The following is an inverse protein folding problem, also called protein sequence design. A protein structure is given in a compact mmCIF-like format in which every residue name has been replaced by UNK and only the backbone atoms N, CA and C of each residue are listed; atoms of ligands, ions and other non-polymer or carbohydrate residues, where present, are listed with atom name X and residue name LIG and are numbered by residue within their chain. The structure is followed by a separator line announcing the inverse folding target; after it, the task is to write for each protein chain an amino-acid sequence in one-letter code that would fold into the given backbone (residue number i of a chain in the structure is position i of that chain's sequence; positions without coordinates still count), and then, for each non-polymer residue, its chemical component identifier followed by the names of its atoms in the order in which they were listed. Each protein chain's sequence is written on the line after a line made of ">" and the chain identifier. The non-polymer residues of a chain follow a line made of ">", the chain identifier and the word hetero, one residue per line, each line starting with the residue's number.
data_IF_220879721326
#
_entry.id   IF_220879721326
#
_cell.length_a   1.000
_cell.length_b   1.000
_cell.length_c   1.000
_cell.angle_alpha   90.00
_cell.angle_beta   90.00
_cell.angle_gamma   90.00
#
_symmetry.space_group_name_H-M   'P 1'
#
loop_
_entity.id
_entity.type
_entity.pdbx_description
1 polymer ?
#
# COMPACT_ATOMS: atom_id res chain seq x y z
N UNK A 1 -33.94 48.49 -21.27
CA UNK A 1 -33.32 48.08 -20.20
C UNK A 1 -32.85 46.50 -20.04
N UNK A 2 -30.82 46.38 -19.87
CA UNK A 2 -30.97 45.03 -20.45
C UNK A 2 -30.30 44.49 -19.40
N UNK A 3 -30.61 43.56 -19.20
CA UNK A 3 -29.86 42.88 -17.59
C UNK A 3 -28.38 42.53 -17.72
N UNK A 4 -27.68 42.72 -17.33
CA UNK A 4 -26.52 42.05 -16.97
C UNK A 4 -26.61 40.55 -16.67
N UNK A 5 -25.52 39.72 -17.40
CA UNK A 5 -25.56 38.75 -17.31
C UNK A 5 -24.64 38.12 -15.90
N UNK A 6 -25.12 37.10 -15.48
CA UNK A 6 -24.79 36.79 -14.24
C UNK A 6 -23.33 36.08 -14.52
N UNK A 7 -22.16 36.28 -13.75
CA UNK A 7 -21.02 35.76 -13.84
C UNK A 7 -21.29 34.74 -13.36
N UNK A 8 -20.38 32.87 -13.45
CA UNK A 8 -20.67 32.25 -12.87
C UNK A 8 -19.81 32.33 -11.79
N UNK A 9 -20.09 31.76 -10.97
CA UNK A 9 -19.61 31.78 -9.10
C UNK A 9 -18.68 31.01 -9.63
N UNK A 10 -17.28 31.84 -8.73
CA UNK A 10 -16.59 30.86 -8.68
C UNK A 10 -16.44 29.81 -7.36
N UNK A 11 -16.63 28.26 -7.83
CA UNK A 11 -16.40 27.13 -7.12
C UNK A 11 -15.23 27.44 -6.47
N UNK A 12 -15.14 27.90 -4.82
CA UNK A 12 -14.01 27.80 -4.06
C UNK A 12 -13.93 26.05 -3.93
N UNK A 13 -13.24 25.58 -4.84
CA UNK A 13 -13.23 24.20 -4.31
C UNK A 13 -11.89 24.00 -2.83
N UNK A 14 -12.49 24.63 -1.83
CA UNK A 14 -11.41 24.21 -1.40
C UNK A 14 -11.52 22.43 -0.34
N UNK A 15 -11.33 21.62 -0.89
CA UNK A 15 -11.47 19.93 -1.17
C UNK A 15 -9.88 20.05 -0.94
N UNK A 16 -9.57 19.68 0.38
CA UNK A 16 -8.04 18.70 0.75
C UNK A 16 -7.29 18.45 -0.42
N UNK A 17 -6.09 18.65 -0.64
CA UNK A 17 -4.86 17.98 -1.21
C UNK A 17 -5.52 16.18 -0.87
N UNK A 18 -5.72 15.47 -1.79
CA UNK A 18 -5.41 14.26 -1.91
C UNK A 18 -4.92 13.27 -0.79
N UNK A 19 -3.79 13.57 0.28
CA UNK A 19 -3.18 13.31 0.91
C UNK A 19 -3.98 12.89 2.11
N UNK A 20 -4.48 14.22 2.58
CA UNK A 20 -5.58 15.09 3.20
C UNK A 20 -7.49 14.51 3.69
N UNK A 21 -7.46 14.26 2.20
CA UNK A 21 -8.41 13.61 1.96
C UNK A 21 -8.72 11.98 2.77
N UNK A 22 -10.37 11.54 2.20
CA UNK A 22 -10.05 10.12 2.80
C UNK A 22 -9.16 9.28 2.02
N UNK A 23 -8.63 8.34 3.21
CA UNK A 23 -7.87 6.98 2.65
C UNK A 23 -8.08 6.11 2.84
N UNK A 24 -7.23 4.96 2.26
CA UNK A 24 -7.42 3.32 2.46
C UNK A 24 -5.89 2.91 3.03
N UNK A 25 -5.70 2.64 4.32
CA UNK A 25 -4.48 2.22 4.31
C UNK A 25 -4.57 0.49 4.32
N UNK A 26 -3.39 -0.13 3.71
CA UNK A 26 -3.31 -1.64 3.93
C UNK A 26 -2.21 -2.64 4.01
N UNK A 27 -2.28 -3.77 5.08
CA UNK A 27 -0.98 -4.22 4.83
C UNK A 27 -1.42 -5.55 5.45
N UNK A 28 -0.10 -6.38 5.00
CA UNK A 28 -0.18 -8.14 5.21
C UNK A 28 0.74 -8.91 6.00
N UNK A 29 0.60 -9.45 6.57
CA UNK A 29 1.16 -10.65 6.89
C UNK A 29 1.55 -12.15 6.64
N UNK A 30 2.39 -12.59 6.27
CA UNK A 30 2.71 -13.86 5.43
C UNK A 30 4.07 -15.14 5.99
N UNK A 31 3.58 -16.00 5.34
CA UNK A 31 4.49 -17.05 5.57
C UNK A 31 5.65 -17.34 5.12
N UNK A 32 5.98 -15.90 4.84
CA UNK A 32 7.50 -15.45 3.77
C UNK A 32 7.57 -14.27 3.38
N UNK A 33 8.53 -14.19 2.24
CA UNK A 33 8.98 -12.89 1.51
C UNK A 33 8.77 -13.13 0.33
N UNK A 34 8.34 -14.16 -0.50
CA UNK A 34 7.72 -14.06 -1.70
C UNK A 34 6.27 -14.74 -2.62
N UNK A 35 5.62 -13.35 -3.19
CA UNK A 35 4.28 -12.79 -2.97
C UNK A 35 4.04 -13.97 -4.16
N UNK A 36 4.33 -14.64 -4.79
CA UNK A 36 4.14 -15.79 -5.87
C UNK A 36 3.75 -16.76 -5.13
N UNK A 37 4.80 -17.37 -3.88
CA UNK A 37 4.71 -18.23 -3.28
C UNK A 37 4.01 -18.71 -1.86
N UNK A 38 4.02 -17.60 -0.89
CA UNK A 38 3.64 -17.70 0.00
C UNK A 38 2.05 -17.63 0.69
N UNK A 39 1.69 -17.41 1.79
CA UNK A 39 0.45 -17.04 1.98
C UNK A 39 -0.02 -16.39 3.29
N UNK A 40 -1.43 -15.54 3.06
CA UNK A 40 -1.68 -14.56 3.51
C UNK A 40 -1.81 -15.39 5.22
N UNK A 41 -1.31 -14.33 6.22
CA UNK A 41 -1.25 -15.01 7.64
C UNK A 41 -3.07 -13.75 8.32
N UNK A 42 -2.24 -12.68 8.31
CA UNK A 42 -3.12 -11.32 9.04
C UNK A 42 -3.37 -10.49 7.76
N UNK A 43 -4.23 -9.78 7.27
CA UNK A 43 -4.49 -8.62 6.66
C UNK A 43 -5.00 -7.28 7.42
N UNK A 44 -4.16 -6.04 7.75
CA UNK A 44 -5.22 -5.27 8.17
C UNK A 44 -5.62 -4.11 7.31
N UNK A 45 -7.04 -3.22 7.23
CA UNK A 45 -7.10 -2.10 6.44
C UNK A 45 -7.57 -0.90 7.58
N UNK A 46 -6.87 -0.02 7.64
CA UNK A 46 -7.19 1.52 8.11
C UNK A 46 -7.74 2.14 7.36
N UNK A 47 -9.36 2.51 7.39
CA UNK A 47 -9.59 3.85 7.02
C UNK A 47 -9.59 5.02 7.47
N UNK A 48 -9.28 5.86 7.03
CA UNK A 48 -8.79 7.14 7.77
C UNK A 48 -9.59 8.64 6.55
N UNK A 49 -10.72 9.40 7.07
CA UNK A 49 -11.82 10.20 7.34
C UNK A 49 -10.75 11.18 6.70
N UNK A 50 -11.37 12.17 5.91
CA UNK A 50 -10.75 13.53 5.36
C UNK A 50 -10.19 13.99 6.79
N UNK A 51 -9.19 14.94 6.44
CA UNK A 51 -8.60 15.62 7.78
C UNK A 51 -9.32 16.97 8.01
N UNK A 52 -10.20 17.00 9.02
CA UNK A 52 -10.88 18.43 9.86
C UNK A 52 -10.05 19.49 10.04
N UNK A 53 -11.02 21.06 9.93
CA UNK A 53 -9.90 22.01 10.51
C UNK A 53 -9.80 21.86 11.65
N UNK A 54 -9.96 21.28 12.77
CA UNK A 54 -8.86 21.10 13.89
C UNK A 54 -8.07 19.99 13.56
N UNK A 55 -7.77 19.39 12.54
CA UNK A 55 -6.38 18.80 12.34
C UNK A 55 -6.75 17.45 12.67
N UNK A 56 -7.82 16.92 13.77
CA UNK A 56 -8.15 15.54 13.50
C UNK A 56 -8.21 14.96 12.49
N UNK A 57 -8.19 13.45 12.40
CA UNK A 57 -8.31 12.48 11.29
C UNK A 57 -9.54 11.26 12.41
N UNK A 58 -10.49 11.25 11.79
CA UNK A 58 -10.99 9.77 12.21
C UNK A 58 -10.32 8.98 11.98
N UNK A 59 -10.27 7.01 12.24
CA UNK A 59 -9.73 6.12 11.70
C UNK A 59 -11.09 5.32 12.31
N UNK A 60 -10.85 4.18 11.60
CA UNK A 60 -11.56 2.74 11.66
C UNK A 60 -10.84 2.03 11.26
N UNK A 61 -9.94 0.76 11.98
CA UNK A 61 -9.55 -0.44 11.68
C UNK A 61 -10.04 -1.53 11.74
N UNK A 62 -9.45 -2.44 10.60
CA UNK A 62 -10.59 -3.62 10.57
C UNK A 62 -9.34 -4.87 10.26
N UNK A 63 -9.20 -5.56 11.01
CA UNK A 63 -8.21 -6.92 10.85
C UNK A 63 -8.79 -8.16 10.69
N UNK A 64 -7.87 -9.32 9.88
CA UNK A 64 -8.28 -10.18 9.71
C UNK A 64 -7.16 -11.08 10.11
N UNK A 65 -7.25 -12.51 11.00
CA UNK A 65 -6.45 -13.66 10.80
C UNK A 65 -7.08 -14.83 9.80
N UNK A 66 -6.33 -14.97 9.13
CA UNK A 66 -6.31 -16.39 8.44
C UNK A 66 -5.76 -17.74 8.86
N UNK A 67 -6.79 -18.67 8.41
CA UNK A 67 -5.69 -20.59 8.20
C UNK A 67 -5.35 -20.10 7.03
N UNK A 68 -4.11 -20.09 6.76
CA UNK A 68 -3.40 -20.19 5.26
C UNK A 68 -3.27 -21.59 4.99
N UNK A 69 -3.95 -22.31 5.64
CA UNK A 69 -3.52 -24.15 5.34
C UNK A 69 -2.16 -24.92 5.45
N UNK A 70 -1.53 -23.80 5.92
CA UNK A 70 -0.28 -24.42 5.25
C UNK A 70 0.60 -24.39 6.90
N UNK A 71 1.88 -24.73 7.07
CA UNK A 71 2.39 -24.44 8.52
C UNK A 71 3.29 -23.07 8.30
N UNK A 72 3.55 -21.81 9.24
CA UNK A 72 3.89 -20.94 9.17
C UNK A 72 5.25 -21.15 9.94
N UNK A 73 6.79 -20.76 8.92
CA UNK A 73 7.74 -20.94 9.18
C UNK A 73 8.07 -20.47 10.42
N UNK A 74 9.55 -20.43 11.53
CA UNK A 74 9.18 -19.90 12.68
C UNK A 74 10.09 -18.55 12.55
N UNK A 75 10.41 -18.23 11.34
CA UNK A 75 11.32 -17.29 10.93
C UNK A 75 9.96 -16.16 10.66
N UNK A 76 8.97 -16.53 10.16
CA UNK A 76 7.73 -15.68 9.64
C UNK A 76 6.74 -15.55 11.78
N UNK A 77 6.87 -15.99 11.73
CA UNK A 77 5.95 -15.97 13.29
C UNK A 77 7.26 -15.18 14.25
N UNK A 78 8.10 -15.49 14.32
CA UNK A 78 9.20 -14.14 15.03
C UNK A 78 8.93 -13.19 14.78
N UNK A 79 9.09 -12.45 13.59
CA UNK A 79 7.83 -11.24 12.94
C UNK A 79 6.97 -10.90 13.10
N UNK A 80 5.74 -11.29 13.13
CA UNK A 80 4.57 -11.25 13.29
C UNK A 80 3.79 -11.21 14.58
N UNK A 81 4.49 -12.63 15.24
CA UNK A 81 3.78 -13.26 16.62
C UNK A 81 2.49 -14.28 16.50
N UNK A 82 2.19 -14.43 14.86
CA UNK A 82 1.23 -15.23 14.42
C UNK A 82 1.76 -16.84 14.35
N UNK A 83 1.70 -17.89 15.77
CA UNK A 83 2.09 -19.17 15.27
C UNK A 83 1.09 -19.71 14.10
N UNK A 84 1.48 -20.88 13.73
CA UNK A 84 0.62 -22.07 13.26
C UNK A 84 -0.67 -22.27 14.11
N UNK A 85 -0.32 -22.69 15.22
CA UNK A 85 -1.34 -23.07 16.30
C UNK A 85 -2.75 -22.55 16.45
N UNK A 86 -2.20 -20.74 16.51
CA UNK A 86 -3.40 -19.98 16.62
C UNK A 86 -3.81 -19.39 15.47
N UNK A 87 -2.92 -19.32 14.01
CA UNK A 87 -3.69 -19.73 12.84
C UNK A 87 -4.54 -20.40 12.42
N UNK A 88 -4.64 -21.62 13.05
CA UNK A 88 -5.42 -22.62 12.42
C UNK A 88 -6.67 -23.00 13.48
N UNK A 89 -6.45 -22.27 15.05
CA UNK A 89 -7.20 -22.20 15.96
C UNK A 89 -8.46 -21.20 15.96
N UNK A 90 -8.15 -20.01 15.82
CA UNK A 90 -8.35 -18.85 15.33
C UNK A 90 -9.14 -18.22 14.48
N UNK A 91 -7.80 -18.65 13.47
CA UNK A 91 -8.26 -17.83 12.44
C UNK A 91 -9.38 -18.32 10.90
N UNK A 92 -9.62 -18.05 10.14
CA UNK A 92 -10.59 -18.03 9.65
C UNK A 92 -10.10 -18.17 8.23
N UNK A 93 -11.38 -19.22 7.27
CA UNK A 93 -10.86 -19.95 6.08
C UNK A 93 -10.11 -18.61 5.02
N UNK A 94 -8.77 -18.90 4.64
CA UNK A 94 -7.98 -17.56 3.92
C UNK A 94 -9.02 -17.02 2.65
N UNK A 95 -9.89 -18.19 1.79
CA UNK A 95 -10.88 -17.36 0.91
C UNK A 95 -11.57 -16.76 1.57
N UNK A 96 -12.56 -16.92 2.53
CA UNK A 96 -13.15 -15.75 3.10
C UNK A 96 -12.62 -14.67 3.14
N UNK A 97 -11.26 -14.50 3.94
CA UNK A 97 -10.45 -13.48 4.13
C UNK A 97 -10.30 -12.74 2.92
N UNK A 98 -9.44 -13.26 2.22
CA UNK A 98 -9.51 -12.79 0.96
C UNK A 98 -10.21 -12.79 0.31
N UNK A 99 -11.53 -12.89 0.02
CA UNK A 99 -12.73 -12.16 -0.64
C UNK A 99 -13.00 -10.66 0.26
N UNK A 100 -13.00 -10.80 1.32
CA UNK A 100 -13.59 -9.76 2.38
C UNK A 100 -12.80 -8.62 2.05
N UNK A 101 -11.56 -8.68 2.09
CA UNK A 101 -10.30 -7.97 2.22
C UNK A 101 -10.07 -7.26 0.60
N UNK A 102 -10.03 -7.97 -0.73
CA UNK A 102 -10.24 -7.86 -1.80
C UNK A 102 -11.85 -7.03 -2.19
N UNK A 103 -12.95 -6.85 -1.15
CA UNK A 103 -14.51 -6.23 -1.61
C UNK A 103 -13.51 -5.35 -1.25
N UNK A 104 -13.13 -4.67 0.14
CA UNK A 104 -12.82 -3.28 0.42
C UNK A 104 -11.95 -2.73 -0.25
N UNK A 105 -10.92 -3.15 -1.01
CA UNK A 105 -10.17 -2.63 -2.09
C UNK A 105 -10.15 -2.07 -3.10
N UNK A 106 -11.32 -3.63 -3.75
CA UNK A 106 -11.84 -2.96 -5.09
C UNK A 106 -12.98 -1.61 -4.82
N UNK A 107 -13.77 -1.88 -3.59
CA UNK A 107 -14.70 -0.46 -3.18
C UNK A 107 -13.87 0.83 -2.96
N UNK A 108 -12.80 0.54 -2.54
CA UNK A 108 -11.90 1.85 -2.71
C UNK A 108 -11.63 2.67 -4.02
N UNK A 109 -11.08 1.40 -4.25
CA UNK A 109 -10.09 2.05 -5.64
C UNK A 109 -11.53 2.25 -7.08
N UNK A 110 -12.74 1.99 -6.73
CA UNK A 110 -13.70 2.04 -7.79
C UNK A 110 -14.25 3.38 -7.20
N UNK A 111 -14.34 3.75 -5.87
CA UNK A 111 -14.80 4.88 -5.71
C UNK A 111 -14.23 6.24 -5.75
N UNK A 112 -12.45 5.69 -6.53
CA UNK A 112 -11.24 7.13 -6.55
C UNK A 112 -11.17 7.64 -4.89
N UNK A 113 -11.36 6.62 -3.93
CA UNK A 113 -10.02 6.70 -2.78
C UNK A 113 -9.04 6.09 -2.69
N UNK A 114 -7.73 6.67 -2.67
CA UNK A 114 -6.28 6.04 -3.00
C UNK A 114 -6.34 5.60 -1.69
N UNK A 115 -5.63 3.93 -2.16
CA UNK A 115 -5.28 2.53 -2.10
C UNK A 115 -3.92 3.04 -1.02
N UNK A 116 -3.29 2.98 0.44
CA UNK A 116 -1.59 3.72 0.73
C UNK A 116 -0.95 1.63 1.31
N UNK A 117 -0.24 1.61 0.44
CA UNK A 117 0.51 0.29 0.53
C UNK A 117 1.88 0.81 1.05
N UNK A 118 2.40 0.29 1.87
CA UNK A 118 4.22 0.47 2.33
C UNK A 118 4.42 -0.89 1.83
N UNK A 119 5.63 -0.65 0.25
CA UNK A 119 6.33 -1.42 -0.41
C UNK A 119 5.06 -2.38 -1.11
N UNK A 120 4.13 -1.70 -2.00
CA UNK A 120 2.59 -1.99 -2.37
C UNK A 120 3.06 -3.12 -3.73
N UNK A 121 4.02 -3.23 -4.04
CA UNK A 121 4.21 -4.79 -5.21
C UNK A 121 4.32 -5.69 -4.17
N UNK A 122 4.49 -5.71 -3.09
CA UNK A 122 4.67 -7.27 -2.45
C UNK A 122 3.55 -7.62 -2.09
N UNK A 123 2.52 -6.74 -1.34
CA UNK A 123 0.89 -7.20 -1.18
C UNK A 123 -0.10 -7.16 -2.22
N UNK A 124 0.01 -6.09 -3.12
CA UNK A 124 -0.72 -6.38 -4.05
C UNK A 124 -0.50 -7.90 -5.33
N UNK A 125 0.77 -7.65 -5.30
CA UNK A 125 1.06 -9.41 -5.78
C UNK A 125 0.66 -10.24 -4.85
N UNK A 126 0.67 -10.46 -3.65
CA UNK A 126 0.15 -11.51 -2.92
C UNK A 126 -1.30 -11.81 -2.99
N UNK A 127 -2.17 -10.33 -2.53
CA UNK A 127 -3.32 -10.82 -2.97
C UNK A 127 -4.06 -10.78 -4.28
N UNK A 128 -2.89 -10.78 -5.53
CA UNK A 128 -3.89 -11.57 -6.83
C UNK A 128 -3.30 -12.47 -6.96
N UNK A 129 -2.00 -13.14 -6.88
CA UNK A 129 -1.88 -14.36 -6.48
C UNK A 129 -2.69 -15.37 -5.45
N UNK A 130 -3.24 -15.03 -4.51
CA UNK A 130 -3.51 -15.70 -3.69
C UNK A 130 -4.95 -15.84 -4.06
N UNK A 131 -5.57 -15.02 -4.38
CA UNK A 131 -6.96 -14.80 -5.15
C UNK A 131 -7.38 -15.90 -6.47
N UNK A 132 -6.10 -15.48 -7.11
CA UNK A 132 -6.47 -16.49 -8.70
C UNK A 132 -5.84 -18.17 -7.87
N UNK A 133 -5.13 -18.20 -6.76
CA UNK A 133 -5.03 -19.78 -6.19
C UNK A 133 -6.31 -20.55 -5.61
N UNK A 134 -7.40 -19.41 -5.07
CA UNK A 134 -8.44 -19.97 -4.50
C UNK A 134 -9.51 -20.08 -5.11
N UNK A 135 -9.01 -19.62 -6.40
CA UNK A 135 -10.56 -19.10 -7.77
C UNK A 135 -11.02 -17.87 -7.84
N UNK A 136 -11.03 -17.35 -6.89
CA UNK A 136 -11.69 -16.31 -6.99
C UNK A 136 -11.23 -15.13 -7.70
N UNK A 137 -12.03 -14.39 -8.10
CA UNK A 137 -11.88 -13.29 -9.29
C UNK A 137 -10.61 -11.91 -8.60
N UNK A 138 -9.85 -11.79 -9.33
CA UNK A 138 -8.72 -11.06 -8.64
C UNK A 138 -9.01 -9.63 -9.08
N UNK A 139 -8.52 -8.66 -8.34
CA UNK A 139 -8.77 -7.36 -8.19
C UNK A 139 -9.04 -6.62 -9.93
N UNK A 140 -7.84 -7.06 -9.86
CA UNK A 140 -7.86 -6.46 -11.49
C UNK A 140 -9.08 -7.38 -12.45
N UNK A 141 -9.43 -8.75 -12.26
CA UNK A 141 -10.30 -8.90 -12.98
C UNK A 141 -11.87 -8.02 -12.81
N UNK A 142 -11.89 -7.84 -11.56
CA UNK A 142 -13.35 -7.44 -11.16
C UNK A 142 -12.94 -5.77 -11.51
N UNK A 143 -12.13 -5.02 -11.40
CA UNK A 143 -12.26 -3.73 -11.87
C UNK A 143 -12.19 -3.78 -13.15
N UNK A 144 -11.77 -4.13 -14.17
CA UNK A 144 -11.56 -4.09 -15.60
C UNK A 144 -10.50 -3.84 -15.98
N UNK A 145 -9.97 -3.06 -15.02
CA UNK A 145 -8.58 -2.01 -15.48
C UNK A 145 -6.98 -2.20 -14.02
N UNK A 146 -6.07 -1.31 -15.01
CA UNK A 146 -4.97 -1.47 -13.70
C UNK A 146 -5.36 -1.11 -12.69
N UNK A 147 -4.73 -1.68 -11.33
CA UNK A 147 -5.06 -1.12 -9.81
C UNK A 147 -4.77 0.28 -9.70
N UNK A 148 -5.44 0.77 -8.91
CA UNK A 148 -5.26 2.07 -8.62
C UNK A 148 -7.30 3.02 -8.20
N UNK A 149 -6.92 4.20 -7.68
CA UNK A 149 -5.47 5.15 -7.06
C UNK A 149 -4.83 4.22 -6.24
N UNK A 150 -3.11 3.86 -5.71
CA UNK A 150 -2.59 3.50 -5.40
C UNK A 150 -1.16 4.60 -4.89
N UNK A 151 -1.13 4.60 -3.17
CA UNK A 151 0.32 5.43 -3.41
C UNK A 151 1.06 4.70 -2.58
N UNK A 152 2.50 4.42 -2.32
CA UNK A 152 3.33 3.46 -2.04
C UNK A 152 4.60 4.53 -1.35
N UNK A 153 4.75 4.88 -0.08
CA UNK A 153 5.42 5.86 0.77
C UNK A 153 6.72 5.63 0.56
N UNK A 154 7.18 4.36 0.04
CA UNK A 154 8.72 3.93 -0.37
C UNK A 154 9.01 4.60 -1.65
N UNK A 155 7.84 4.15 -2.44
CA UNK A 155 8.24 4.51 -3.89
C UNK A 155 8.20 5.82 -3.66
N UNK A 156 7.40 7.15 -3.71
CA UNK A 156 7.22 8.26 -3.34
C UNK A 156 8.59 8.56 -2.71
N UNK A 157 9.01 8.42 -1.65
CA UNK A 157 10.35 8.72 -0.93
C UNK A 157 11.43 8.42 -2.00
N UNK A 158 11.77 7.78 -2.66
CA UNK A 158 12.28 7.35 -3.57
C UNK A 158 12.83 8.06 -4.64
N UNK A 159 11.47 8.39 -5.18
CA UNK A 159 11.30 9.54 -6.25
C UNK A 159 11.82 10.81 -6.06
N UNK A 160 11.48 11.00 -4.78
CA UNK A 160 11.71 13.01 -3.98
C UNK A 160 12.88 12.96 -3.36
N UNK A 161 13.48 11.72 -2.55
CA UNK A 161 14.80 12.32 -1.72
C UNK A 161 15.65 10.97 -2.79
N UNK A 162 15.82 11.03 -4.14
CA UNK A 162 16.94 9.74 -4.91
C UNK A 162 18.18 9.19 -4.04
N UNK A 163 18.16 10.35 -3.65
CA UNK A 163 19.83 10.54 -3.01
C UNK A 163 20.49 10.51 -1.14
N UNK A 164 19.26 10.40 -0.75
CA UNK A 164 19.30 9.80 0.45
C UNK A 164 20.03 8.39 1.31
N UNK A 165 20.95 8.89 1.81
CA UNK A 165 21.48 7.67 1.86
C UNK A 165 20.82 6.96 3.74
N UNK A 166 21.02 5.53 3.88
CA UNK A 166 20.31 4.70 4.78
C UNK A 166 19.44 3.73 4.27
N UNK A 167 18.98 3.23 4.59
CA UNK A 167 17.97 2.29 4.54
C UNK A 167 16.47 3.02 4.22
N UNK A 168 15.72 2.36 4.12
CA UNK A 168 14.41 2.55 3.76
C UNK A 168 13.39 2.07 4.19
N UNK A 169 13.51 0.92 5.23
CA UNK A 169 12.48 0.36 5.55
C UNK A 169 11.58 1.20 6.26
N UNK A 170 10.00 0.64 7.17
CA UNK A 170 8.90 1.55 7.48
C UNK A 170 9.52 2.35 8.84
N UNK A 171 10.22 1.40 9.47
CA UNK A 171 10.47 2.62 10.77
C UNK A 171 11.77 3.32 9.92
N UNK A 172 12.39 3.02 9.33
CA UNK A 172 13.75 4.06 9.08
C UNK A 172 12.86 5.33 8.44
N UNK A 173 11.77 5.12 7.74
CA UNK A 173 10.92 6.28 7.40
C UNK A 173 10.02 7.12 8.36
N UNK A 174 9.97 6.41 9.03
CA UNK A 174 9.35 6.54 10.61
C UNK A 174 10.62 7.57 11.24
N UNK A 175 11.40 7.26 11.60
CA UNK A 175 12.46 8.48 11.71
C UNK A 175 12.49 9.71 11.06
N UNK A 176 12.58 9.42 9.72
CA UNK A 176 13.17 10.44 8.71
C UNK A 176 12.03 11.41 8.64
N UNK A 177 10.60 10.97 8.61
CA UNK A 177 9.20 11.78 8.65
C UNK A 177 9.25 12.42 9.75
N UNK A 178 9.98 12.05 11.06
CA UNK A 178 9.36 12.27 12.53
C UNK A 178 8.19 11.90 13.11
N UNK A 179 7.75 10.48 12.40
CA UNK A 179 6.49 9.77 13.21
C UNK A 179 6.74 8.84 14.00
N UNK A 180 5.95 9.20 15.22
CA UNK A 180 6.14 8.38 16.31
C UNK A 180 4.86 7.19 16.26
N UNK A 181 5.71 5.99 16.77
CA UNK A 181 4.99 5.18 16.99
C UNK A 181 4.64 4.25 18.19
N UNK A 182 3.61 4.38 18.64
CA UNK A 182 4.17 4.52 20.57
C UNK A 182 4.25 2.53 20.86
N UNK A 183 3.97 1.61 19.61
CA UNK A 183 3.94 0.44 19.27
C UNK A 183 4.89 -0.08 19.07
N UNK A 184 5.50 -1.35 19.19
CA UNK A 184 6.14 -1.83 18.40
C UNK A 184 5.80 -2.23 16.61
N UNK A 185 6.50 -1.75 16.01
CA UNK A 185 6.34 -2.11 14.41
C UNK A 185 6.16 -3.67 14.04
N UNK A 186 5.38 -4.40 13.18
CA UNK A 186 4.99 -5.47 13.21
C UNK A 186 3.70 -6.43 13.39
N UNK A 187 2.95 -5.78 13.56
CA UNK A 187 1.53 -6.04 13.62
C UNK A 187 0.81 -5.22 12.07
N UNK A 188 0.22 -5.48 11.36
CA UNK A 188 -0.77 -5.18 10.24
C UNK A 188 -1.27 -3.85 10.25
N UNK A 189 -1.64 -3.70 11.65
CA UNK A 189 -2.85 -2.18 12.07
C UNK A 189 -1.79 -1.26 12.30
N UNK A 190 -0.66 -1.22 13.03
CA UNK A 190 0.06 -0.16 13.34
C UNK A 190 1.27 -0.27 11.84
N UNK A 191 1.26 -0.75 10.98
CA UNK A 191 2.32 -0.62 9.96
C UNK A 191 1.64 0.10 9.23
N UNK A 192 0.32 -0.32 8.83
CA UNK A 192 -0.70 0.82 8.72
C UNK A 192 -0.58 2.15 8.58
N UNK A 193 -0.79 1.81 10.31
CA UNK A 193 -1.11 3.46 10.94
C UNK A 193 0.32 4.38 10.48
N UNK A 194 1.26 3.94 10.53
CA UNK A 194 2.84 4.66 10.69
C UNK A 194 2.69 5.02 8.88
N UNK A 195 2.31 3.96 8.27
CA UNK A 195 2.05 3.90 6.74
C UNK A 195 1.42 5.34 6.23
N UNK A 196 0.48 5.44 6.57
CA UNK A 196 -0.32 6.74 6.68
C UNK A 196 -0.10 7.74 7.23
N UNK A 197 0.73 7.73 8.27
CA UNK A 197 1.25 9.12 8.69
C UNK A 197 2.61 9.86 8.53
N UNK A 198 3.10 8.43 7.48
CA UNK A 198 4.59 8.97 6.51
C UNK A 198 3.81 9.36 5.22
N UNK A 199 2.88 9.13 5.23
CA UNK A 199 2.30 9.54 3.27
C UNK A 199 1.54 11.14 3.82
N UNK A 200 1.61 11.54 4.73
CA UNK A 200 0.85 12.46 5.36
C UNK A 200 2.28 13.65 5.32
N UNK A 201 3.10 13.12 5.98
CA UNK A 201 4.43 13.74 6.51
C UNK A 201 5.04 14.25 5.28
N UNK A 202 5.18 12.82 4.17
CA UNK A 202 6.35 13.15 3.24
C UNK A 202 5.31 14.12 2.22
N UNK A 203 3.84 13.88 1.90
CA UNK A 203 3.58 15.06 1.24
C UNK A 203 3.45 16.65 1.80
N UNK A 204 3.73 16.89 2.56
CA UNK A 204 4.00 17.82 3.69
C UNK A 204 5.20 18.53 3.68
N UNK A 205 6.39 17.58 3.66
CA UNK A 205 7.84 17.92 3.31
C UNK A 205 7.82 17.93 1.06
N UNK A 206 7.03 17.45 0.88
CA UNK A 206 7.36 17.29 -0.67
C UNK A 206 5.70 17.66 -1.63
N UNK A 207 5.50 19.09 -1.37
CA UNK A 207 3.96 19.89 -1.88
C UNK A 207 3.84 18.93 -3.47
N UNK A 208 4.58 19.13 -4.22
CA UNK A 208 4.67 18.34 -5.52
C UNK A 208 4.09 16.99 -5.63
N UNK A 209 3.84 16.33 -4.61
CA UNK A 209 3.33 14.96 -4.34
C UNK A 209 1.64 15.01 -4.45
N UNK A 210 1.37 15.98 -3.86
CA UNK A 210 -0.19 16.48 -3.18
C UNK A 210 -0.45 17.12 -4.46
N UNK A 211 0.04 17.70 -5.88
CA UNK A 211 -0.19 17.82 -6.78
C UNK A 211 -0.72 16.79 -7.71
N UNK A 212 -0.66 15.60 -7.77
CA UNK A 212 -0.62 14.82 -8.67
C UNK A 212 -1.94 14.50 -8.94
N UNK A 213 -2.57 14.10 -9.91
CA UNK A 213 -4.09 13.44 -9.62
C UNK A 213 -3.55 12.17 -9.38
N UNK A 214 -4.88 11.36 -9.38
CA UNK A 214 -5.07 10.07 -9.31
C UNK A 214 -4.08 9.05 -10.11
N UNK A 215 -4.52 9.59 -11.73
CA UNK A 215 -3.53 8.25 -12.53
C UNK A 215 -2.45 9.23 -12.62
N UNK A 216 -2.32 10.33 -12.31
CA UNK A 216 -1.01 10.77 -13.00
C UNK A 216 -0.02 10.06 -11.44
N UNK A 217 -0.82 10.40 -10.52
CA UNK A 217 0.48 9.66 -9.09
C UNK A 217 0.19 8.12 -9.36
N UNK A 218 -0.38 7.61 -10.21
CA UNK A 218 0.39 5.63 -10.30
C UNK A 218 1.57 5.81 -11.30
N UNK A 219 1.12 6.43 -12.86
CA UNK A 219 2.17 7.03 -14.00
C UNK A 219 3.39 7.09 -12.99
N UNK A 220 3.72 8.19 -12.45
CA UNK A 220 4.98 9.00 -11.52
C UNK A 220 5.10 7.97 -10.91
N UNK A 221 4.62 6.81 -9.83
CA UNK A 221 5.31 5.97 -9.23
C UNK A 221 5.86 4.60 -9.99
N UNK A 222 5.30 4.52 -10.95
CA UNK A 222 5.25 3.52 -11.67
C UNK A 222 6.89 3.14 -12.47
N UNK A 223 6.83 4.63 -12.86
CA UNK A 223 7.86 5.41 -13.54
C UNK A 223 9.56 5.71 -12.81
N UNK A 224 9.00 6.32 -11.31
CA UNK A 224 9.78 6.12 -10.37
C UNK A 224 10.75 4.96 -9.78
N UNK A 225 9.34 4.15 -9.61
CA UNK A 225 9.92 2.58 -9.57
C UNK A 225 11.08 1.84 -10.33
N UNK A 226 10.22 2.10 -11.77
CA UNK A 226 11.40 1.38 -12.91
C UNK A 226 12.88 2.44 -13.05
N UNK A 227 13.19 3.04 -13.03
CA UNK A 227 14.49 4.25 -13.29
C UNK A 227 14.84 3.62 -11.45
N UNK A 228 14.45 3.79 -10.56
CA UNK A 228 15.24 2.90 -9.33
C UNK A 228 15.68 1.29 -9.98
N UNK A 229 14.61 0.53 -10.18
CA UNK A 229 14.73 -0.79 -10.14
C UNK A 229 16.26 -0.93 -11.36
N UNK A 230 15.68 -0.42 -12.50
CA UNK A 230 17.09 -0.62 -13.54
C UNK A 230 18.41 -0.54 -12.72
N UNK A 231 18.50 1.16 -12.24
CA UNK A 231 19.47 1.53 -11.67
C UNK A 231 20.11 0.32 -10.50
N UNK A 232 19.38 -0.25 -9.63
CA UNK A 232 19.49 -1.33 -8.83
C UNK A 232 20.04 -2.35 -9.32
N UNK A 233 19.72 -2.97 -10.53
CA UNK A 233 19.60 -3.81 -11.11
C UNK A 233 21.32 -4.14 -11.88
N UNK A 234 21.67 -3.17 -12.49
CA UNK A 234 22.77 -2.75 -13.17
C UNK A 234 23.98 -2.84 -11.81
N UNK A 235 23.72 -1.91 -10.70
CA UNK A 235 24.44 -2.18 -9.74
C UNK A 235 24.59 -3.65 -8.85
N UNK A 236 23.58 -4.28 -8.99
CA UNK A 236 23.78 -5.61 -8.53
C UNK A 236 24.19 -6.49 -9.29
N UNK A 237 23.97 -6.47 -10.80
CA UNK A 237 25.10 -7.20 -11.86
C UNK A 237 26.34 -7.33 -11.84
N UNK A 238 26.92 -6.19 -11.03
CA UNK A 238 28.31 -5.96 -10.89
C UNK A 238 28.27 -5.90 -9.39
N UNK A 239 27.96 -6.50 -8.26
CA UNK A 239 28.36 -6.21 -7.45
C UNK A 239 27.93 -8.09 -6.70
N UNK A 240 26.60 -8.41 -7.14
CA UNK A 240 26.17 -9.73 -6.10
C UNK A 240 25.30 -10.57 -7.38
N UNK A 241 26.08 -10.62 -8.52
CA UNK A 241 25.20 -11.15 -9.44
C UNK A 241 24.42 -12.00 -9.22
N UNK A 242 24.38 -13.27 -8.49
CA UNK A 242 23.40 -14.20 -7.90
C UNK A 242 22.31 -14.12 -7.38
N UNK A 243 22.11 -12.71 -7.30
CA UNK A 243 20.51 -12.42 -6.39
C UNK A 243 19.95 -12.00 -7.40
N UNK A 244 18.65 -12.38 -7.45
CA UNK A 244 17.52 -12.06 -8.48
C UNK A 244 17.44 -10.62 -8.61
N UNK A 245 17.37 -10.01 -9.70
CA UNK A 245 16.69 -8.59 -10.29
C UNK A 245 15.61 -8.17 -9.56
N UNK A 246 15.62 -6.59 -9.03
CA UNK A 246 14.36 -5.90 -8.96
C UNK A 246 13.51 -6.50 -9.80
N UNK A 247 12.10 -6.96 -10.07
CA UNK A 247 11.20 -6.34 -11.02
C UNK A 247 10.93 -4.92 -11.25
N UNK A 248 11.02 -4.72 -12.40
CA UNK A 248 10.72 -3.00 -12.93
C UNK A 248 9.51 -2.52 -13.04
N UNK A 249 8.25 -3.49 -13.30
CA UNK A 249 7.13 -3.42 -12.87
C UNK A 249 6.70 -3.19 -11.74
N UNK A 250 5.69 -2.13 -11.36
CA UNK A 250 4.84 -1.10 -10.03
C UNK A 250 3.26 -1.37 -10.70
N UNK A 251 2.60 -1.42 -10.02
CA UNK A 251 2.48 -2.05 -8.70
C UNK A 251 2.63 -3.90 -8.75
N UNK A 252 2.15 -3.82 -10.12
CA UNK A 252 1.93 -5.77 -9.70
C UNK A 252 3.16 -6.14 -11.00
N UNK A 253 3.63 -7.47 -10.89
CA UNK A 253 4.56 -7.92 -12.29
C UNK A 253 4.26 -7.64 -13.62
N UNK A 254 4.99 -7.44 -14.52
CA UNK A 254 4.78 -7.77 -16.13
C UNK A 254 4.27 -9.17 -16.28
N UNK A 255 4.64 -10.05 -15.93
CA UNK A 255 4.20 -11.27 -15.91
C UNK A 255 2.67 -12.08 -15.31
N UNK A 256 2.12 -12.80 -15.91
CA UNK A 256 0.62 -13.04 -15.37
C UNK A 256 0.85 -14.06 -14.30
N UNK A 257 0.47 -13.39 -12.84
CA UNK A 257 0.47 -13.90 -11.80
C UNK A 257 -0.15 -15.20 -11.95
N UNK A 258 0.30 -16.44 -12.00
CA UNK A 258 -0.17 -17.98 -12.13
C UNK A 258 -0.53 -18.29 -11.13
#
# INVERSE_FOLDING_TARGET
>A
MSTPPLSPASISTTDPAWPFGPLLGFDTETTGVDPGRDRLVTAALVWRAERRADGVRQQSVTTWLADPGVEIPEAASAVHGVTTERSRSEGRPVAEVLAEVSDHLVAAMTAGTPVIVFNASYDLTLMETELARHGLPTMRSRLGRELGPIADPLVLDRAVDRYRRGKRRLGDLCEVYGVHVDEDLHTAEVDVAATLDILEALATAHPQISELGPDELVAFQAQAHRTWAESFNEWLARKNPSRSPAQTAWPLPDSPIC
#
